data_IF_430003343137
#
_entry.id   IF_430003343137
#
_cell.length_a   1.000
_cell.length_b   1.000
_cell.length_c   1.000
_cell.angle_alpha   90.00
_cell.angle_beta   90.00
_cell.angle_gamma   90.00
#
_symmetry.space_group_name_H-M   'P 1'
#
loop_
_entity.id
_entity.type
_entity.pdbx_description
1 polymer ?
#
# COMPACT_ATOMS: atom_id res chain seq x y z
N UNK A 1 -6.51 -4.98 19.50
CA UNK A 1 -4.73 -3.86 19.09
C UNK A 1 -4.66 -2.85 19.76
N UNK A 2 -3.94 -2.36 20.71
CA UNK A 2 -4.11 -1.45 21.80
C UNK A 2 -2.51 -0.64 21.59
N UNK A 3 -2.93 0.90 20.76
CA UNK A 3 -1.50 1.20 20.46
C UNK A 3 -0.68 1.84 21.58
N UNK A 4 0.32 2.08 21.88
CA UNK A 4 0.96 3.23 22.28
C UNK A 4 1.90 3.62 21.92
N UNK A 5 2.24 4.78 21.42
CA UNK A 5 2.89 5.97 20.45
C UNK A 5 4.07 7.14 20.88
N UNK A 6 4.44 7.29 20.19
CA UNK A 6 5.06 8.78 20.60
C UNK A 6 5.73 9.53 19.68
N UNK A 7 4.75 10.71 19.70
CA UNK A 7 4.66 11.52 18.47
C UNK A 7 6.04 12.77 18.32
N UNK A 8 6.66 13.19 17.24
CA UNK A 8 7.27 14.38 16.99
C UNK A 8 6.37 15.36 16.88
N UNK A 9 6.24 16.68 17.75
CA UNK A 9 5.68 17.83 17.65
C UNK A 9 6.14 18.49 16.10
N UNK A 10 5.81 19.63 15.90
CA UNK A 10 6.14 20.50 14.94
C UNK A 10 6.71 21.79 15.70
N UNK A 11 7.34 21.54 17.31
CA UNK A 11 8.13 22.44 17.99
C UNK A 11 9.23 21.58 18.28
N UNK A 12 9.37 20.28 17.91
CA UNK A 12 10.70 19.30 18.09
C UNK A 12 10.20 18.81 19.19
N UNK A 13 8.99 19.01 20.67
CA UNK A 13 8.68 18.45 21.61
C UNK A 13 7.94 16.89 21.36
N UNK A 14 8.00 15.94 22.66
CA UNK A 14 7.56 14.76 22.11
C UNK A 14 6.23 14.37 23.00
N UNK A 15 5.15 13.96 22.74
CA UNK A 15 4.29 13.41 23.07
C UNK A 15 3.87 12.11 23.13
N UNK A 16 3.41 11.51 24.25
CA UNK A 16 3.64 10.42 24.38
C UNK A 16 1.21 9.97 24.87
N UNK A 17 1.16 8.86 24.28
CA UNK A 17 0.13 8.55 24.43
C UNK A 17 -0.84 7.01 24.28
N UNK A 18 -1.52 6.71 24.47
CA UNK A 18 -2.66 5.19 23.83
C UNK A 18 -3.81 5.70 22.90
N UNK A 19 -4.09 4.66 22.46
CA UNK A 19 -5.20 4.47 21.39
C UNK A 19 -5.60 3.01 20.84
N UNK A 20 -6.69 2.63 20.72
CA UNK A 20 -7.24 2.25 19.51
C UNK A 20 -7.20 1.73 18.44
N UNK A 21 -7.23 2.97 17.84
CA UNK A 21 -7.43 3.20 16.50
C UNK A 21 -6.18 4.67 16.27
N UNK A 22 -4.92 4.36 15.76
CA UNK A 22 -4.01 4.96 16.06
C UNK A 22 -3.84 6.01 14.57
N UNK A 23 -4.68 5.58 13.22
CA UNK A 23 -4.94 6.25 12.44
C UNK A 23 -5.62 7.32 12.23
N UNK A 24 -6.73 6.82 13.06
CA UNK A 24 -7.75 8.27 13.49
C UNK A 24 -7.14 8.62 14.52
N UNK A 25 -6.79 8.60 15.14
CA UNK A 25 -6.20 9.55 16.61
C UNK A 25 -5.27 10.67 16.01
N UNK A 26 -3.84 10.01 14.65
CA UNK A 26 -2.87 10.45 14.24
C UNK A 26 -3.69 11.32 13.60
N UNK A 27 -4.94 11.45 13.16
CA UNK A 27 -5.55 12.78 12.56
C UNK A 27 -6.36 13.28 13.14
N UNK A 28 -6.73 12.98 14.20
CA UNK A 28 -7.07 14.07 15.41
C UNK A 28 -6.27 15.06 16.08
N UNK A 29 -5.26 14.73 16.15
CA UNK A 29 -4.14 15.31 16.33
C UNK A 29 -3.77 16.45 15.38
N UNK A 30 -3.93 16.06 14.11
CA UNK A 30 -3.38 16.77 12.54
C UNK A 30 -4.43 17.66 12.28
N UNK A 31 -5.56 17.57 13.33
CA UNK A 31 -6.87 18.45 13.70
C UNK A 31 -7.18 19.27 14.10
N UNK A 32 -6.26 19.48 15.50
CA UNK A 32 -6.48 20.03 16.53
C UNK A 32 -7.05 19.66 17.12
N UNK A 33 -7.86 18.39 17.49
CA UNK A 33 -8.76 18.02 17.88
C UNK A 33 -8.30 16.36 19.03
N UNK A 34 -7.01 16.42 18.98
CA UNK A 34 -6.23 15.54 20.05
C UNK A 34 -6.19 16.04 20.92
N UNK A 35 -4.90 15.35 21.95
CA UNK A 35 -4.27 15.81 22.67
C UNK A 35 -4.53 17.60 23.62
N UNK A 36 -5.13 18.43 24.42
CA UNK A 36 -4.48 19.66 24.94
C UNK A 36 -2.97 20.02 24.52
N UNK A 37 -2.28 18.98 24.64
CA UNK A 37 -1.19 19.13 25.01
C UNK A 37 -0.54 19.13 23.28
N UNK A 38 -0.50 18.63 22.46
CA UNK A 38 -0.98 18.85 21.10
C UNK A 38 -1.11 19.76 19.79
N UNK A 39 -2.82 20.33 20.62
CA UNK A 39 -3.71 21.60 20.29
C UNK A 39 -2.41 22.80 20.02
N UNK A 40 -1.93 23.29 18.60
CA UNK A 40 -1.13 24.02 18.50
C UNK A 40 0.30 23.81 18.29
N UNK A 41 0.24 23.05 18.02
CA UNK A 41 1.76 21.46 17.96
C UNK A 41 1.61 20.71 16.80
N UNK A 42 0.54 21.24 15.99
CA UNK A 42 0.86 20.25 14.89
C UNK A 42 1.57 21.28 13.58
N UNK A 43 1.99 20.60 12.73
CA UNK A 43 1.51 18.85 12.31
C UNK A 43 2.75 17.93 13.57
N UNK A 44 1.92 16.88 13.58
CA UNK A 44 2.41 16.02 14.22
C UNK A 44 3.20 14.85 13.49
N UNK A 45 3.93 14.28 13.88
CA UNK A 45 4.73 12.89 12.86
C UNK A 45 4.65 11.67 14.14
N UNK A 46 4.27 10.15 13.63
CA UNK A 46 4.44 9.29 14.39
C UNK A 46 6.02 8.71 14.67
N UNK A 47 7.07 9.21 15.38
CA UNK A 47 7.90 8.74 15.71
C UNK A 47 8.28 7.13 16.16
N UNK A 48 7.29 6.77 17.00
CA UNK A 48 7.33 5.31 17.27
C UNK A 48 5.96 5.14 17.78
N UNK A 49 5.68 3.24 17.48
CA UNK A 49 4.52 3.01 18.06
C UNK A 49 4.54 1.38 18.54
N UNK A 50 4.16 0.87 19.62
CA UNK A 50 4.46 -0.69 20.11
C UNK A 50 2.65 -0.96 19.92
N UNK A 51 2.33 -2.33 19.74
CA UNK A 51 0.95 -3.02 19.69
C UNK A 51 0.77 -3.78 20.88
N UNK A 52 -0.11 -4.18 21.79
CA UNK A 52 -0.58 -4.91 22.89
C UNK A 52 -1.61 -5.56 22.55
N UNK A 53 -1.75 -6.20 22.91
CA UNK A 53 -3.16 -7.19 23.01
C UNK A 53 -4.29 -6.99 23.95
N UNK A 54 -4.26 -6.55 25.02
CA UNK A 54 -4.90 -5.65 26.00
C UNK A 54 -4.60 -4.54 26.56
N UNK A 55 -5.52 -3.64 26.87
CA UNK A 55 -5.55 -2.24 27.20
C UNK A 55 -4.87 -2.11 28.63
N UNK A 56 -4.74 -3.31 29.46
CA UNK A 56 -4.12 -3.14 30.98
C UNK A 56 -2.66 -2.91 30.08
N UNK A 57 -2.12 -3.75 29.54
CA UNK A 57 -0.57 -3.72 28.99
C UNK A 57 -0.17 -2.41 28.46
N UNK A 58 -0.81 -1.79 27.44
CA UNK A 58 -0.70 -0.74 26.97
C UNK A 58 -0.67 0.55 27.71
N UNK A 59 -1.40 0.69 28.80
CA UNK A 59 -1.48 1.31 29.69
C UNK A 59 -0.32 1.74 30.31
N UNK A 60 0.26 0.48 30.97
CA UNK A 60 1.50 0.48 31.91
C UNK A 60 2.55 0.43 31.32
N UNK A 61 2.56 0.26 29.62
CA UNK A 61 3.47 0.92 28.64
C UNK A 61 3.43 1.81 28.35
N UNK A 62 2.36 2.83 28.12
CA UNK A 62 2.50 3.96 28.37
C UNK A 62 2.64 5.08 29.28
N UNK A 63 2.51 4.03 30.51
CA UNK A 63 3.18 5.34 32.33
C UNK A 63 4.20 4.98 31.87
N UNK A 64 4.99 3.84 31.64
CA UNK A 64 6.50 3.80 31.55
C UNK A 64 7.17 4.38 30.52
N UNK A 65 6.56 4.55 29.55
CA UNK A 65 7.09 5.36 28.56
C UNK A 65 7.00 6.71 29.00
N UNK A 66 6.02 7.42 29.10
CA UNK A 66 5.63 8.87 30.28
C UNK A 66 6.88 9.35 31.49
N UNK A 67 7.24 8.25 32.43
CA UNK A 67 8.21 8.38 32.79
C UNK A 67 9.91 8.60 32.23
N UNK A 68 10.45 7.68 31.26
CA UNK A 68 11.20 7.40 30.21
C UNK A 68 11.73 9.20 30.25
N UNK A 69 13.03 9.84 30.50
CA UNK A 69 13.81 11.11 30.17
C UNK A 69 13.59 11.12 28.39
N UNK A 70 13.90 12.55 27.98
CA UNK A 70 14.02 12.78 26.62
C UNK A 70 14.84 12.19 26.00
N UNK A 71 15.95 11.99 26.26
CA UNK A 71 17.19 11.01 25.78
C UNK A 71 16.71 10.11 25.66
N UNK A 72 16.47 9.04 26.73
CA UNK A 72 15.77 7.52 26.37
C UNK A 72 14.71 7.65 25.46
N UNK A 73 13.58 7.93 25.15
CA UNK A 73 12.73 8.41 24.65
C UNK A 73 13.51 8.59 22.88
N UNK A 74 14.33 9.44 22.80
CA UNK A 74 14.82 9.54 21.48
C UNK A 74 15.90 8.37 21.01
N UNK A 75 16.80 7.61 22.05
CA UNK A 75 17.18 6.44 21.63
C UNK A 75 16.60 5.50 20.92
N UNK A 76 15.20 5.26 22.11
CA UNK A 76 13.97 4.22 21.34
C UNK A 76 13.91 4.63 19.98
N UNK A 77 13.75 5.79 19.46
CA UNK A 77 12.86 6.06 18.15
C UNK A 77 14.21 6.21 17.64
N UNK A 78 15.60 6.38 17.67
CA UNK A 78 16.81 6.05 17.13
C UNK A 78 16.93 4.48 16.34
N UNK A 79 17.03 3.89 17.47
CA UNK A 79 17.07 2.27 17.29
C UNK A 79 15.91 1.90 16.47
N UNK A 80 14.90 2.10 16.73
CA UNK A 80 13.45 1.59 15.56
C UNK A 80 14.39 2.03 14.27
N UNK A 81 15.13 2.99 14.20
CA UNK A 81 15.50 4.07 12.71
C UNK A 81 16.77 3.57 12.11
N UNK A 82 17.25 2.47 12.93
CA UNK A 82 18.43 1.37 12.33
C UNK A 82 18.15 0.18 11.74
N UNK A 83 16.89 0.28 12.03
CA UNK A 83 16.49 -1.29 11.24
C UNK A 83 16.43 -1.21 9.69
N UNK A 84 17.62 -1.97 9.27
CA UNK A 84 17.79 -1.66 7.61
C UNK A 84 16.60 -2.75 6.88
N UNK A 85 16.17 -1.60 5.92
CA UNK A 85 14.90 -1.83 4.99
C UNK A 85 14.55 -0.88 4.36
N UNK A 86 13.36 -0.87 3.68
CA UNK A 86 12.45 0.11 3.10
C UNK A 86 11.72 0.94 4.17
N UNK A 87 11.52 2.09 4.40
CA UNK A 87 10.67 2.83 4.87
C UNK A 87 9.61 3.34 4.09
N UNK A 88 8.24 3.04 4.42
CA UNK A 88 7.06 3.82 4.55
C UNK A 88 6.66 5.04 5.10
N UNK A 89 6.05 6.04 4.31
CA UNK A 89 5.07 7.22 4.64
C UNK A 89 3.74 6.60 5.80
N UNK A 90 3.63 7.03 6.48
CA UNK A 90 2.01 6.55 7.53
C UNK A 90 0.83 7.91 6.95
N UNK A 91 0.38 7.71 6.89
CA UNK A 91 -0.74 7.75 6.10
C UNK A 91 -1.87 8.38 8.05
N UNK A 92 -2.59 9.11 8.11
CA UNK A 92 -3.67 9.28 8.70
C UNK A 92 -5.31 8.98 8.20
N UNK A 93 -6.08 9.06 8.94
CA UNK A 93 -7.63 9.02 8.50
C UNK A 93 -8.13 9.64 7.42
N UNK A 94 -7.12 10.72 7.06
CA UNK A 94 -7.44 11.57 6.16
C UNK A 94 -6.41 11.98 4.98
N UNK A 95 -5.79 10.66 4.79
CA UNK A 95 -4.51 10.54 4.11
C UNK A 95 -3.31 11.16 4.19
N UNK A 96 -3.23 11.89 4.99
CA UNK A 96 -2.50 13.01 5.40
C UNK A 96 -0.82 12.19 5.73
N UNK A 97 0.09 12.59 5.40
CA UNK A 97 1.27 12.37 6.00
C UNK A 97 1.86 12.31 7.38
N UNK A 98 2.07 11.15 8.19
CA UNK A 98 2.33 11.42 9.51
C UNK A 98 3.48 11.04 9.67
N UNK A 99 4.82 11.28 9.32
CA UNK A 99 6.05 10.28 9.73
C UNK A 99 5.88 9.07 8.72
N UNK A 100 7.09 8.79 9.00
CA UNK A 100 7.67 6.97 8.38
C UNK A 100 8.28 6.06 9.19
N UNK A 101 7.99 5.04 9.09
CA UNK A 101 8.34 3.97 9.83
C UNK A 101 8.74 2.70 8.97
N UNK A 102 9.47 1.72 9.64
CA UNK A 102 10.63 1.04 8.42
C UNK A 102 9.23 -0.32 8.28
N UNK A 103 9.04 -0.65 7.00
CA UNK A 103 8.44 -1.76 6.29
C UNK A 103 7.72 -2.76 7.17
N UNK A 104 8.45 -3.08 7.76
CA UNK A 104 8.24 -4.43 9.05
C UNK A 104 7.49 -4.16 10.10
N UNK A 105 7.56 -2.75 10.62
CA UNK A 105 6.55 -2.03 11.53
C UNK A 105 4.96 -1.78 11.05
N UNK A 106 5.06 -1.27 9.82
CA UNK A 106 4.25 -1.08 9.00
C UNK A 106 3.12 -2.24 8.66
N UNK A 107 3.68 -3.34 8.35
CA UNK A 107 2.74 -4.48 8.00
C UNK A 107 2.22 -5.23 9.61
N UNK A 108 2.91 -5.38 10.30
CA UNK A 108 3.10 -5.56 11.56
C UNK A 108 2.02 -5.10 12.80
N UNK A 109 2.16 -3.97 12.38
CA UNK A 109 1.38 -3.48 13.14
C UNK A 109 0.03 -2.38 12.50
N UNK A 110 -0.16 -3.16 11.37
CA UNK A 110 -1.08 -2.74 10.42
C UNK A 110 -1.42 -0.79 10.37
N UNK A 111 -0.17 -0.29 10.41
CA UNK A 111 -0.16 1.07 9.97
C UNK A 111 -0.74 1.77 8.20
N UNK A 112 -1.53 2.39 8.46
CA UNK A 112 -1.59 3.04 7.15
C UNK A 112 -1.00 2.98 6.26
N UNK A 113 -0.83 3.07 5.20
CA UNK A 113 0.68 3.60 4.14
C UNK A 113 -0.30 3.37 2.87
N UNK A 114 0.77 3.74 1.46
CA UNK A 114 0.51 4.30 0.37
C UNK A 114 1.19 3.18 -0.22
N UNK A 115 0.28 2.80 -1.50
CA UNK A 115 0.59 1.28 -2.62
C UNK A 115 0.49 2.18 -3.99
N UNK A 116 0.85 1.49 -4.86
CA UNK A 116 0.67 2.24 -6.54
C UNK A 116 0.39 0.65 -6.97
N UNK A 117 -0.39 0.96 -8.16
CA UNK A 117 -1.06 -0.63 -8.72
C UNK A 117 -0.90 0.11 -10.26
N UNK A 118 -0.22 -0.94 -11.10
CA UNK A 118 -0.48 -0.34 -12.77
C UNK A 118 -1.33 -1.19 -13.61
N UNK A 119 -2.40 -1.06 -13.89
CA UNK A 119 -3.29 -1.50 -15.04
C UNK A 119 -2.62 -1.16 -16.73
N UNK A 120 -2.41 -2.07 -17.15
CA UNK A 120 -1.35 -1.97 -18.56
C UNK A 120 -2.88 -2.41 -19.38
N UNK A 121 -3.24 -1.86 -19.93
CA UNK A 121 -4.35 -1.90 -21.23
C UNK A 121 -3.69 -2.10 -22.60
N UNK A 122 -3.85 -3.05 -23.35
CA UNK A 122 -3.61 -3.73 -25.10
C UNK A 122 -4.28 -4.16 -25.40
N UNK A 123 -5.04 -3.81 -26.24
CA UNK A 123 -6.07 -4.11 -27.97
C UNK A 123 -5.36 -4.99 -28.17
N UNK A 124 -5.59 -6.85 -28.33
CA UNK A 124 -5.01 -7.50 -29.55
C UNK A 124 -5.95 -7.75 -30.20
N UNK A 125 -5.68 -7.74 -31.92
CA UNK A 125 -7.16 -8.08 -32.99
C UNK A 125 -8.27 -7.64 -32.59
N UNK A 126 -8.59 -6.37 -32.33
CA UNK A 126 -9.77 -5.23 -32.14
C UNK A 126 -9.90 -5.89 -30.75
N UNK A 127 -9.56 -7.14 -29.96
CA UNK A 127 -10.62 -7.27 -28.13
C UNK A 127 -9.02 -6.41 -27.28
N UNK A 128 -10.29 -6.07 -26.91
CA UNK A 128 -9.16 -5.07 -25.22
C UNK A 128 -9.02 -5.96 -24.56
N UNK A 129 -8.05 -5.83 -24.00
CA UNK A 129 -7.64 -6.33 -22.20
C UNK A 129 -6.78 -6.01 -21.58
N UNK A 130 -5.81 -6.17 -20.85
CA UNK A 130 -4.76 -6.32 -19.83
C UNK A 130 -4.03 -6.91 -19.60
N UNK A 131 -2.93 -6.64 -19.14
CA UNK A 131 -1.54 -7.82 -18.49
C UNK A 131 -1.76 -7.90 -16.98
N UNK A 132 -1.61 -8.87 -16.67
CA UNK A 132 -1.36 -9.48 -15.43
C UNK A 132 0.11 -9.91 -15.00
N UNK A 133 0.38 -9.89 -14.17
CA UNK A 133 1.87 -10.56 -14.06
C UNK A 133 1.99 -11.55 -12.92
N UNK A 134 2.95 -12.99 -13.20
CA UNK A 134 2.89 -14.08 -12.10
C UNK A 134 4.13 -13.70 -11.23
N UNK A 135 3.30 -14.05 -10.24
CA UNK A 135 4.61 -13.41 -8.84
C UNK A 135 5.59 -14.81 -8.98
N UNK A 136 6.77 -14.86 -8.86
CA UNK A 136 7.94 -15.70 -8.78
C UNK A 136 7.47 -16.92 -7.84
N UNK A 137 8.21 -18.04 -7.59
CA UNK A 137 7.25 -18.76 -6.93
C UNK A 137 8.16 -18.92 -5.52
N UNK A 138 9.27 -18.06 -5.06
CA UNK A 138 10.04 -17.91 -3.91
C UNK A 138 9.47 -16.65 -3.31
N UNK A 139 8.53 -15.72 -3.70
CA UNK A 139 7.81 -15.03 -3.31
C UNK A 139 7.20 -15.19 -2.34
N UNK A 140 7.55 -14.50 -0.84
CA UNK A 140 7.31 -15.04 0.49
C UNK A 140 5.66 -14.87 0.93
N UNK A 141 5.30 -13.80 0.52
CA UNK A 141 3.62 -13.80 0.10
C UNK A 141 2.94 -13.86 -1.52
N UNK A 142 1.92 -15.13 -1.47
CA UNK A 142 0.90 -15.29 -2.53
C UNK A 142 2.49 -15.63 -4.23
N UNK A 143 2.77 -16.90 -3.59
CA UNK A 143 3.56 -16.92 -4.97
C UNK A 143 3.32 -18.27 -6.00
N UNK A 144 3.76 -17.71 -6.94
CA UNK A 144 3.11 -18.36 -8.31
C UNK A 144 1.54 -17.52 -8.72
N UNK A 145 0.85 -16.91 -7.65
CA UNK A 145 -0.23 -16.16 -7.78
C UNK A 145 -0.18 -14.84 -8.89
N UNK A 146 -1.40 -14.59 -9.45
CA UNK A 146 -1.25 -13.47 -10.58
C UNK A 146 -1.54 -12.67 -9.58
N UNK A 147 -1.00 -11.30 -10.32
CA UNK A 147 -1.26 -9.49 -9.66
C UNK A 147 -1.50 -8.91 -10.71
N UNK A 148 -1.62 -7.90 -10.76
CA UNK A 148 -1.46 -6.38 -11.45
C UNK A 148 -0.01 -6.13 -12.41
N UNK A 149 -0.41 -5.80 -13.47
CA UNK A 149 1.00 -6.02 -13.87
C UNK A 149 2.06 -5.05 -13.35
N UNK A 150 2.03 -3.93 -12.47
CA UNK A 150 3.15 -3.87 -11.63
C UNK A 150 2.38 -3.54 -10.28
N UNK A 151 2.82 -3.75 -8.87
CA UNK A 151 2.48 -3.09 -7.90
C UNK A 151 3.47 -2.78 -6.82
N UNK A 152 3.51 -2.07 -5.91
CA UNK A 152 4.48 -1.83 -4.99
C UNK A 152 4.24 -0.90 -4.15
N UNK A 153 4.87 -0.80 -3.22
CA UNK A 153 5.32 0.21 -2.05
C UNK A 153 5.62 1.97 -2.66
N UNK A 154 4.92 3.03 -1.67
CA UNK A 154 5.50 4.71 -1.48
C UNK A 154 6.14 4.19 -0.74
N UNK A 155 7.65 4.91 -1.14
CA UNK A 155 8.32 4.75 -0.32
C UNK A 155 8.71 5.92 0.30
N UNK A 156 9.26 6.43 1.63
CA UNK A 156 9.03 7.26 2.09
C UNK A 156 10.22 9.25 1.19
N UNK A 157 8.85 9.74 1.17
CA UNK A 157 9.11 11.00 0.73
C UNK A 157 9.21 11.03 -1.34
N UNK A 158 8.71 9.71 -1.76
CA UNK A 158 8.79 9.35 -3.11
C UNK A 158 6.90 9.48 -3.43
N UNK A 159 7.14 10.49 -4.94
CA UNK A 159 5.86 10.34 -5.12
C UNK A 159 4.72 9.07 -6.06
N UNK A 160 3.56 9.17 -5.80
CA UNK A 160 2.60 7.97 -6.45
C UNK A 160 3.40 7.84 -7.49
N UNK A 161 3.63 8.75 -8.61
CA UNK A 161 3.83 8.65 -10.30
C UNK A 161 5.31 7.74 -10.40
N UNK A 162 6.63 8.31 -9.53
CA UNK A 162 7.83 8.33 -9.26
C UNK A 162 7.70 6.34 -8.70
N UNK A 163 6.93 6.24 -7.91
CA UNK A 163 6.90 4.60 -7.51
C UNK A 163 6.17 3.90 -8.35
N UNK A 164 5.10 4.29 -8.79
CA UNK A 164 4.92 3.43 -10.54
C UNK A 164 5.51 3.16 -11.66
N UNK A 165 6.49 4.23 -11.83
CA UNK A 165 7.37 4.23 -13.08
C UNK A 165 8.81 3.21 -12.52
N UNK A 166 8.93 3.09 -11.18
CA UNK A 166 9.82 2.35 -11.28
C UNK A 166 9.81 1.10 -10.51
N UNK A 167 8.17 0.48 -9.98
CA UNK A 167 7.89 -0.31 -9.66
C UNK A 167 7.65 -1.46 -11.58
N UNK A 168 6.73 -0.56 -12.01
CA UNK A 168 7.00 -0.78 -13.77
C UNK A 168 8.00 -1.33 -14.13
N UNK A 169 9.37 -0.49 -14.03
CA UNK A 169 10.65 -0.84 -14.72
C UNK A 169 10.99 -2.26 -14.07
N UNK A 170 10.97 -2.25 -12.19
CA UNK A 170 11.51 -3.35 -11.70
C UNK A 170 11.09 -4.74 -11.75
N UNK A 171 9.50 -4.81 -11.81
CA UNK A 171 8.91 -6.15 -11.61
C UNK A 171 8.60 -6.09 -13.60
N UNK A 172 7.88 -5.64 -13.97
CA UNK A 172 7.29 -6.30 -15.22
C UNK A 172 8.63 -5.93 -16.54
N UNK A 173 9.81 -4.81 -16.04
CA UNK A 173 10.55 -4.25 -17.29
C UNK A 173 9.97 -3.34 -18.15
N UNK A 174 9.04 -2.69 -17.82
CA UNK A 174 8.42 -1.99 -18.77
C UNK A 174 8.75 -0.27 -18.44
N UNK A 175 9.22 0.08 -19.62
CA UNK A 175 9.73 1.48 -19.26
C UNK A 175 8.84 2.81 -19.67
N UNK A 176 8.12 2.77 -18.50
CA UNK A 176 6.91 3.92 -19.43
C UNK A 176 7.51 5.59 -19.01
N UNK A 177 6.59 5.92 -19.93
CA UNK A 177 7.00 7.52 -19.36
C UNK A 177 5.67 8.17 -18.71
N UNK A 178 6.10 8.85 -17.62
CA UNK A 178 5.54 9.36 -16.56
C UNK A 178 4.32 10.20 -17.21
N UNK A 179 4.59 10.63 -18.36
CA UNK A 179 3.30 12.01 -18.55
C UNK A 179 2.17 11.01 -19.34
N UNK A 180 2.21 9.57 -19.92
CA UNK A 180 1.31 9.06 -20.18
C UNK A 180 0.73 7.60 -19.50
N UNK A 181 0.87 8.00 -18.44
CA UNK A 181 0.47 7.41 -17.00
C UNK A 181 -1.01 8.37 -16.55
N UNK A 182 -1.91 7.70 -17.11
CA UNK A 182 -3.50 8.22 -16.40
C UNK A 182 -3.58 7.37 -15.12
N UNK A 183 -3.71 8.49 -13.50
CA UNK A 183 -4.19 8.24 -12.76
C UNK A 183 -5.47 8.57 -12.46
N UNK A 184 -5.80 7.21 -11.28
CA UNK A 184 -7.43 7.47 -10.46
C UNK A 184 -7.10 8.48 -9.88
N UNK A 185 -9.13 9.57 -9.46
CA UNK A 185 -9.17 10.88 -8.95
C UNK A 185 -8.47 10.54 -7.39
N UNK A 186 -8.81 9.16 -7.16
CA UNK A 186 -9.22 8.91 -5.92
C UNK A 186 -8.64 7.32 -5.33
N UNK A 187 -7.36 7.20 -4.25
CA UNK A 187 -6.97 6.09 -4.48
C UNK A 187 -7.69 5.09 -4.06
N UNK A 188 -8.02 3.70 -3.88
CA UNK A 188 -8.87 2.99 -2.90
C UNK A 188 -8.01 2.24 -1.90
N UNK A 189 -9.07 2.64 -1.09
CA UNK A 189 -8.73 1.97 0.31
C UNK A 189 -9.37 0.50 0.41
N UNK A 190 -7.88 -0.09 0.86
CA UNK A 190 -7.98 -1.90 0.97
C UNK A 190 -7.38 -2.02 2.27
N UNK A 191 -8.59 -3.22 3.33
CA UNK A 191 -7.69 -3.30 4.50
C UNK A 191 -7.93 -5.20 4.26
N UNK A 192 -7.05 -5.30 4.54
CA UNK A 192 -6.75 -7.27 4.94
C UNK A 192 -5.84 -8.04 5.57
N UNK A 193 -6.31 -8.73 6.37
CA UNK A 193 -5.43 -9.78 6.80
C UNK A 193 -3.98 -10.50 5.99
N UNK A 194 -2.97 -10.49 6.42
CA UNK A 194 -1.64 -11.10 6.10
C UNK A 194 -1.31 -12.43 6.18
N UNK A 195 -1.17 -13.60 5.46
CA UNK A 195 -0.81 -14.99 5.76
C UNK A 195 0.01 -14.81 6.70
N UNK A 196 0.94 -13.85 7.04
CA UNK A 196 2.10 -14.12 8.01
C UNK A 196 1.88 -12.98 9.21
N UNK A 197 0.44 -12.60 9.42
CA UNK A 197 0.19 -12.77 10.48
C UNK A 197 -0.55 -11.19 11.02
N UNK A 198 0.64 -10.21 9.76
CA UNK A 198 0.39 -8.40 9.93
C UNK A 198 -1.20 -8.49 9.59
N UNK A 199 -1.31 -6.80 9.31
CA UNK A 199 -2.17 -6.41 8.57
C UNK A 199 -2.17 -5.42 7.72
N UNK A 200 -2.60 -5.27 6.38
CA UNK A 200 -2.59 -3.87 5.48
C UNK A 200 -4.01 -3.16 5.56
N UNK A 201 -3.35 -2.09 5.75
CA UNK A 201 -4.43 -1.00 5.40
C UNK A 201 -3.68 0.19 4.60
N UNK A 202 -4.14 0.12 3.17
CA UNK A 202 -3.40 0.31 2.26
C UNK A 202 -4.39 1.37 1.21
N UNK A 203 -3.68 2.83 0.95
CA UNK A 203 -4.27 3.37 0.09
C UNK A 203 -3.83 3.15 -1.66
N UNK A 204 -4.15 2.88 -2.17
CA UNK A 204 -3.72 2.10 -4.07
C UNK A 204 -3.66 3.73 -4.55
N UNK A 205 -3.09 4.35 -4.60
CA UNK A 205 -3.29 4.77 -5.65
C UNK A 205 -2.97 3.93 -7.48
N UNK A 206 -4.21 3.92 -8.21
CA UNK A 206 -4.33 3.14 -9.44
C UNK A 206 -4.27 4.13 -10.71
N UNK A 207 -2.79 3.55 -11.37
CA UNK A 207 -2.43 3.84 -12.51
C UNK A 207 -3.16 3.11 -13.55
N UNK A 208 -3.57 3.31 -14.75
CA UNK A 208 -3.44 2.90 -16.01
C UNK A 208 -2.64 3.51 -17.41
N UNK A 209 -1.78 2.36 -18.30
CA UNK A 209 -1.56 2.74 -19.10
C UNK A 209 -1.63 2.00 -20.41
N UNK A 210 -1.87 2.82 -20.92
CA UNK A 210 -2.42 1.83 -22.89
C UNK A 210 -0.99 1.82 -23.50
N UNK A 211 -0.74 0.48 -23.17
CA UNK A 211 0.65 -0.33 -23.97
C UNK A 211 1.01 0.34 -25.39
N UNK A 212 2.02 0.92 -25.40
CA UNK A 212 3.10 1.31 -26.75
C UNK A 212 2.78 -0.12 -27.50
N UNK A 213 2.17 -0.18 -28.92
CA UNK A 213 3.40 -1.09 -29.79
C UNK A 213 4.42 -1.42 -29.92
N UNK A 214 4.67 -3.01 -29.85
CA UNK A 214 6.17 -3.07 -29.57
C UNK A 214 6.75 -3.17 -28.71
N UNK A 215 6.61 -2.50 -27.44
CA UNK A 215 7.00 -2.41 -26.14
C UNK A 215 7.40 -3.55 -25.58
N UNK A 216 8.15 -4.30 -25.11
CA UNK A 216 8.82 -5.42 -24.62
C UNK A 216 8.33 -5.49 -23.36
N UNK A 217 7.94 -6.55 -22.31
CA UNK A 217 7.94 -6.98 -21.21
C UNK A 217 9.70 -7.57 -21.22
N UNK A 218 9.97 -7.48 -19.66
CA UNK A 218 11.51 -7.80 -19.74
C UNK A 218 11.12 -8.06 -17.94
N UNK A 219 10.64 -9.37 -17.48
CA UNK A 219 10.40 -9.33 -16.02
C UNK A 219 11.48 -9.61 -15.60
N UNK A 220 11.34 -8.76 -14.00
CA UNK A 220 12.67 -8.37 -13.28
C UNK A 220 12.41 -10.23 -12.03
N UNK A 221 13.44 -10.32 -11.08
CA UNK A 221 13.60 -11.77 -10.50
C UNK A 221 11.95 -11.92 -9.36
N UNK A 222 11.00 -10.80 -9.72
CA UNK A 222 9.81 -10.76 -8.67
C UNK A 222 8.64 -11.45 -9.82
N UNK A 223 8.76 -11.36 -10.68
CA UNK A 223 7.63 -11.70 -11.91
C UNK A 223 8.19 -12.86 -12.81
N UNK A 224 7.50 -14.10 -13.09
CA UNK A 224 7.74 -14.93 -14.41
C UNK A 224 7.39 -15.15 -15.10
N UNK A 225 6.39 -14.30 -15.09
CA UNK A 225 5.82 -14.08 -16.40
C UNK A 225 4.79 -13.06 -16.55
N UNK A 226 4.00 -12.54 -17.87
CA UNK A 226 3.64 -11.49 -18.24
C UNK A 226 2.58 -12.25 -18.75
N UNK A 227 1.19 -12.31 -18.74
CA UNK A 227 -0.15 -12.85 -19.22
C UNK A 227 -1.17 -11.84 -19.48
N UNK A 228 -1.52 -11.74 -20.79
CA UNK A 228 -2.77 -10.82 -21.31
C UNK A 228 -3.83 -11.67 -21.48
N UNK A 229 -4.90 -10.75 -20.88
CA UNK A 229 -6.78 -11.47 -20.72
C UNK A 229 -7.25 -10.56 -21.40
N UNK A 230 -8.37 -10.38 -22.09
CA UNK A 230 -9.58 -9.79 -22.39
C UNK A 230 -10.49 -9.33 -21.41
N UNK A 231 -10.37 -8.00 -21.30
CA UNK A 231 -10.94 -7.39 -20.40
C UNK A 231 -12.38 -8.19 -19.66
N UNK A 232 -13.27 -8.22 -20.73
CA UNK A 232 -14.46 -8.94 -20.80
C UNK A 232 -14.84 -10.40 -20.10
N UNK A 233 -13.63 -11.04 -20.26
CA UNK A 233 -13.00 -12.30 -19.69
C UNK A 233 -12.62 -12.45 -18.40
N UNK A 234 -11.40 -11.63 -17.56
CA UNK A 234 -11.10 -10.70 -16.43
C UNK A 234 -12.41 -10.28 -15.94
N UNK A 235 -13.38 -9.03 -15.98
CA UNK A 235 -14.11 -8.97 -15.91
C UNK A 235 -15.36 -9.76 -15.29
N UNK A 236 -15.46 -10.51 -16.28
CA UNK A 236 -16.75 -11.80 -15.90
C UNK A 236 -16.00 -12.92 -14.56
N UNK A 237 -14.81 -13.03 -14.53
CA UNK A 237 -14.64 -13.74 -13.37
C UNK A 237 -14.07 -12.68 -11.91
N UNK A 238 -14.06 -11.48 -12.17
CA UNK A 238 -13.94 -10.31 -10.99
C UNK A 238 -15.06 -10.67 -10.63
N UNK A 239 -16.93 -11.06 -11.14
CA UNK A 239 -18.00 -10.59 -10.97
C UNK A 239 -18.50 -11.38 -10.64
N UNK A 240 -18.51 -12.61 -11.12
CA UNK A 240 -19.42 -14.21 -10.89
C UNK A 240 -18.60 -14.71 -10.19
N UNK A 241 -17.02 -15.08 -9.70
CA UNK A 241 -16.46 -15.69 -9.39
C UNK A 241 -15.89 -17.12 -10.61
N UNK A 242 -16.26 -16.91 -11.69
CA UNK A 242 -16.06 -18.51 -12.71
C UNK A 242 -14.50 -18.18 -13.18
N UNK A 243 -14.08 -19.04 -12.92
CA UNK A 243 -12.64 -19.28 -13.64
C UNK A 243 -12.50 -18.91 -15.00
N UNK A 244 -11.39 -17.79 -15.05
CA UNK A 244 -10.92 -17.67 -16.36
C UNK A 244 -9.87 -19.21 -16.93
N UNK A 245 -10.19 -19.56 -18.24
CA UNK A 245 -9.51 -20.38 -18.60
C UNK A 245 -8.99 -20.15 -19.98
N UNK A 246 -7.36 -20.31 -19.65
CA UNK A 246 -6.77 -20.23 -21.07
C UNK A 246 -6.69 -21.63 -22.07
N UNK A 247 -6.04 -21.07 -23.16
CA UNK A 247 -5.94 -22.56 -24.56
C UNK A 247 -4.99 -23.44 -23.92
N UNK A 248 -4.12 -22.84 -23.15
CA UNK A 248 -3.16 -23.78 -22.69
C UNK A 248 -3.64 -24.96 -21.31
N UNK A 249 -5.01 -24.71 -20.85
CA UNK A 249 -5.61 -25.33 -19.75
C UNK A 249 -5.14 -24.56 -18.31
N UNK A 250 -4.38 -23.94 -18.40
CA UNK A 250 -4.07 -22.43 -16.70
C UNK A 250 -5.65 -22.10 -16.73
N UNK A 251 -5.72 -21.68 -15.86
CA UNK A 251 -6.75 -20.77 -15.22
C UNK A 251 -6.51 -20.50 -14.14
N UNK A 252 -7.19 -19.01 -13.97
CA UNK A 252 -7.54 -17.98 -12.71
C UNK A 252 -8.73 -17.92 -12.07
N UNK A 253 -8.47 -18.17 -11.13
CA UNK A 253 -9.82 -17.72 -10.28
C UNK A 253 -9.24 -16.65 -9.13
N UNK A 254 -10.65 -16.10 -9.16
CA UNK A 254 -10.45 -14.68 -7.94
C UNK A 254 -9.29 -14.79 -6.97
N UNK A 255 -9.50 -16.10 -6.16
CA UNK A 255 -8.76 -16.52 -5.27
C UNK A 255 -6.85 -16.97 -5.66
N UNK A 256 -6.91 -16.65 -7.09
CA UNK A 256 -5.64 -16.87 -7.55
C UNK A 256 -4.66 -15.11 -7.79
N UNK A 257 -5.65 -14.45 -7.23
CA UNK A 257 -5.08 -13.04 -7.70
C UNK A 257 -4.40 -13.06 -6.32
N UNK A 258 -2.99 -11.75 -6.19
CA UNK A 258 -2.65 -11.32 -4.79
C UNK A 258 -3.06 -10.38 -4.26
N UNK A 259 -2.99 -9.43 -5.52
CA UNK A 259 -3.98 -8.39 -4.93
C UNK A 259 -5.57 -7.90 -5.30
N UNK A 260 -6.70 -8.60 -5.36
CA UNK A 260 -7.70 -8.04 -5.89
C UNK A 260 -8.92 -7.44 -5.07
N UNK A 261 -9.36 -6.67 -4.89
CA UNK A 261 -9.67 -5.44 -4.55
C UNK A 261 -11.66 -5.08 -5.31
N UNK A 262 -12.28 -5.19 -4.63
CA UNK A 262 -13.44 -5.29 -5.39
C UNK A 262 -13.73 -3.48 -5.65
N UNK A 263 -13.65 -2.89 -4.99
CA UNK A 263 -13.39 -1.04 -5.45
C UNK A 263 -12.83 -0.45 -6.19
N UNK A 264 -11.36 -0.97 -6.49
CA UNK A 264 -10.27 -1.08 -7.50
C UNK A 264 -10.85 -1.32 -8.61
N UNK A 265 -11.40 -2.46 -8.97
CA UNK A 265 -12.41 -3.34 -9.69
C UNK A 265 -13.47 -2.30 -10.63
N UNK A 266 -14.03 -1.90 -9.77
CA UNK A 266 -15.19 -1.23 -9.94
C UNK A 266 -14.66 0.09 -10.29
N UNK A 267 -13.93 1.12 -9.90
CA UNK A 267 -13.15 2.13 -10.47
C UNK A 267 -12.45 1.92 -11.55
N UNK A 268 -11.53 0.97 -12.20
CA UNK A 268 -11.41 1.21 -13.12
C UNK A 268 -12.43 0.35 -14.74
N UNK A 269 -13.27 -0.23 -13.79
CA UNK A 269 -14.36 -0.57 -15.45
C UNK A 269 -14.77 0.80 -15.32
N UNK A 270 -15.18 1.36 -14.54
CA UNK A 270 -15.93 2.52 -14.38
C UNK A 270 -14.89 3.62 -15.42
N UNK A 271 -14.09 3.93 -15.41
CA UNK A 271 -13.09 4.61 -16.13
C UNK A 271 -12.96 4.21 -17.41
N UNK A 272 -13.02 2.96 -17.64
CA UNK A 272 -12.86 2.31 -19.03
C UNK A 272 -13.79 2.63 -20.01
N UNK A 273 -15.19 2.54 -18.98
CA UNK A 273 -16.49 2.49 -19.85
C UNK A 273 -16.65 4.26 -20.06
N UNK A 274 -16.46 4.81 -19.46
CA UNK A 274 -16.30 6.52 -19.75
C UNK A 274 -15.02 6.89 -20.87
N UNK A 275 -14.33 6.38 -20.90
CA UNK A 275 -12.88 6.57 -21.83
C UNK A 275 -13.39 5.76 -23.54
N UNK A 276 -14.70 5.12 -23.17
CA UNK A 276 -14.64 4.54 -24.58
C UNK A 276 -16.44 4.92 -25.25
N UNK A 277 -16.99 5.76 -24.32
CA UNK A 277 -18.59 6.23 -24.73
C UNK A 277 -18.32 7.85 -24.98
#
# INVERSE_FOLDING_TARGET
MEYVYILECADGTLYTGWTNDLTARLAAHNSGRGAKYTRGRAPVKLAFSEVFDDRSEALGYEAALKKLPRTEKLNLIAGRRAIDGEYLTILDAQGRACGDQPRTVVHRQGLRHAVVHLWVLETQDGVPGVWLQRRALDRPLYPGRYDQAATGHIGAGEQPREAIVREAREECGLVVDPDDLTMLDAPCHQRYARPDGGLDDEMAYVFLYDRKPGQAFAPGSEVIGMRWVSLAAFGHTLETGEPLIWPDGEALDVDGLACYHPAEWKAVKRWIAERNG
#
